data_IF_648985098045
#
_entry.id   IF_648985098045
#
_cell.length_a   1.000
_cell.length_b   1.000
_cell.length_c   1.000
_cell.angle_alpha   90.00
_cell.angle_beta   90.00
_cell.angle_gamma   90.00
#
_symmetry.space_group_name_H-M   'P 1'
#
loop_
_entity.id
_entity.type
_entity.pdbx_description
1 polymer ?
#
# COMPACT_ATOMS: atom_id res chain seq x y z
N UNK A 1 -31.42 -30.79 -7.02
CA UNK A 1 -30.10 -30.55 -6.90
C UNK A 1 -29.38 -29.34 -8.29
N UNK A 2 -29.95 -28.86 -8.91
CA UNK A 2 -29.06 -27.93 -10.40
C UNK A 2 -29.15 -26.63 -9.34
N UNK A 3 -29.95 -26.36 -8.20
CA UNK A 3 -29.51 -25.30 -7.18
C UNK A 3 -28.65 -25.33 -6.43
N UNK A 4 -28.76 -26.99 -5.75
CA UNK A 4 -27.69 -27.01 -4.76
C UNK A 4 -26.17 -26.79 -4.83
N UNK A 5 -25.90 -27.66 -6.77
CA UNK A 5 -25.20 -27.87 -7.26
C UNK A 5 -24.41 -26.13 -7.53
N UNK A 6 -25.53 -25.20 -8.28
CA UNK A 6 -24.92 -23.94 -8.74
C UNK A 6 -24.66 -23.12 -7.31
N UNK A 7 -25.18 -23.28 -6.21
CA UNK A 7 -24.87 -22.78 -5.12
C UNK A 7 -23.80 -23.37 -4.43
N UNK A 8 -23.30 -24.70 -4.58
CA UNK A 8 -21.93 -24.59 -4.08
C UNK A 8 -20.86 -24.36 -5.08
N UNK A 9 -20.69 -24.08 -6.35
CA UNK A 9 -20.39 -23.95 -7.36
C UNK A 9 -19.85 -21.95 -6.94
N UNK A 10 -20.67 -21.31 -6.59
CA UNK A 10 -20.56 -19.74 -6.61
C UNK A 10 -20.30 -19.91 -5.31
N UNK A 11 -20.03 -20.65 -4.56
CA UNK A 11 -19.80 -20.46 -3.02
C UNK A 11 -18.26 -20.82 -3.09
N UNK A 12 -17.53 -22.00 -4.01
CA UNK A 12 -16.27 -22.19 -3.72
C UNK A 12 -15.52 -21.20 -4.47
N UNK A 13 -16.09 -21.00 -5.79
CA UNK A 13 -15.58 -19.81 -6.51
C UNK A 13 -15.77 -18.44 -6.08
N UNK A 14 -15.89 -17.84 -5.25
CA UNK A 14 -15.90 -16.66 -4.71
C UNK A 14 -14.60 -15.38 -5.14
N UNK A 15 -13.51 -16.11 -5.07
CA UNK A 15 -11.94 -15.79 -5.70
C UNK A 15 -12.42 -15.17 -7.32
N UNK A 16 -12.95 -16.32 -8.38
CA UNK A 16 -13.24 -16.24 -9.19
C UNK A 16 -14.16 -15.03 -9.57
N UNK A 17 -15.02 -14.36 -8.52
CA UNK A 17 -16.02 -12.88 -8.30
C UNK A 17 -14.95 -12.05 -8.64
N UNK A 18 -13.80 -11.76 -7.61
CA UNK A 18 -13.11 -10.99 -7.60
C UNK A 18 -12.39 -10.68 -8.66
N UNK A 19 -11.72 -11.86 -9.04
CA UNK A 19 -10.61 -12.21 -10.44
C UNK A 19 -11.68 -11.20 -11.91
N UNK A 20 -12.69 -11.71 -11.62
CA UNK A 20 -13.48 -11.33 -13.07
C UNK A 20 -13.69 -9.90 -13.06
N UNK A 21 -14.15 -9.34 -11.89
CA UNK A 21 -14.67 -7.91 -11.53
C UNK A 21 -13.43 -7.42 -11.90
N UNK A 22 -12.09 -7.95 -11.63
CA UNK A 22 -11.02 -7.08 -11.16
C UNK A 22 -10.41 -6.74 -13.53
N UNK A 23 -11.07 -8.13 -13.56
CA UNK A 23 -10.24 -8.21 -14.96
C UNK A 23 -11.50 -7.77 -16.20
N UNK A 24 -12.90 -7.29 -16.13
CA UNK A 24 -13.46 -5.95 -16.18
C UNK A 24 -13.28 -4.65 -16.01
N UNK A 25 -13.01 -3.73 -14.69
CA UNK A 25 -12.39 -2.74 -14.43
C UNK A 25 -10.66 -2.88 -15.53
N UNK A 26 -10.07 -3.54 -15.32
CA UNK A 26 -9.46 -3.21 -16.25
C UNK A 26 -9.43 -3.03 -18.03
N UNK A 27 -10.13 -3.84 -18.02
CA UNK A 27 -10.84 -3.80 -19.59
C UNK A 27 -11.34 -2.75 -19.53
N UNK A 28 -12.10 -2.28 -19.02
CA UNK A 28 -12.86 -0.59 -19.30
C UNK A 28 -11.25 0.81 -19.17
N UNK A 29 -11.00 0.30 -18.21
CA UNK A 29 -9.84 1.01 -18.17
C UNK A 29 -8.83 1.53 -19.64
N UNK A 30 -8.12 -0.13 -19.71
CA UNK A 30 -7.71 0.19 -21.49
C UNK A 30 -8.53 0.67 -22.26
N UNK A 31 -9.67 0.27 -22.39
CA UNK A 31 -10.71 1.19 -23.82
C UNK A 31 -10.72 2.64 -23.23
N UNK A 32 -10.77 3.74 -22.32
CA UNK A 32 -9.94 4.58 -21.95
C UNK A 32 -8.61 5.35 -22.05
N UNK A 33 -7.99 4.19 -22.03
CA UNK A 33 -6.61 4.53 -22.43
C UNK A 33 -6.43 5.19 -24.27
N UNK A 34 -6.83 3.79 -24.84
CA UNK A 34 -6.86 4.16 -26.35
C UNK A 34 -7.76 4.94 -26.95
N UNK A 35 -8.61 5.47 -26.01
CA UNK A 35 -9.89 6.37 -26.52
C UNK A 35 -9.02 8.02 -25.98
N UNK A 36 -7.77 7.98 -25.09
CA UNK A 36 -7.59 9.49 -24.67
C UNK A 36 -6.38 9.92 -25.50
N UNK A 37 -6.68 9.33 -26.98
CA UNK A 37 -5.56 9.96 -28.06
C UNK A 37 -4.20 10.53 -27.94
N UNK A 38 -3.69 11.37 -27.81
CA UNK A 38 -2.30 12.28 -27.23
C UNK A 38 -2.44 12.74 -25.88
N UNK A 39 -3.63 12.94 -25.33
CA UNK A 39 -3.68 13.18 -23.98
C UNK A 39 -2.84 12.32 -22.16
N UNK A 40 -1.17 12.71 -22.48
CA UNK A 40 -0.17 12.02 -21.88
C UNK A 40 -0.68 11.83 -20.83
N UNK A 41 -1.32 13.08 -19.74
CA UNK A 41 -1.74 12.93 -18.33
C UNK A 41 -2.99 12.28 -18.05
N UNK A 42 -3.99 11.90 -18.79
CA UNK A 42 -5.07 11.00 -19.03
C UNK A 42 -3.77 9.62 -18.70
N UNK A 43 -3.62 9.39 -19.86
CA UNK A 43 -3.06 7.64 -20.31
C UNK A 43 -1.95 7.64 -19.09
N UNK A 44 -1.28 8.45 -18.44
CA UNK A 44 -0.37 8.46 -16.66
C UNK A 44 -0.93 7.81 -15.65
N UNK A 45 -2.26 8.75 -16.06
CA UNK A 45 -2.77 8.55 -14.40
C UNK A 45 -4.20 7.10 -14.72
N UNK A 46 -4.47 7.00 -15.90
CA UNK A 46 -5.12 5.25 -16.09
C UNK A 46 -4.17 4.34 -16.03
N UNK A 47 -2.61 4.15 -16.26
CA UNK A 47 -1.93 3.39 -15.99
C UNK A 47 -1.30 3.33 -14.63
N UNK A 48 -1.56 4.41 -13.56
CA UNK A 48 -1.38 4.43 -12.49
C UNK A 48 -2.55 3.73 -11.66
N UNK A 49 -3.86 3.84 -12.14
CA UNK A 49 -5.05 3.25 -11.67
C UNK A 49 -5.05 1.48 -11.86
N UNK A 50 -4.77 1.30 -13.19
CA UNK A 50 -4.41 -0.12 -13.85
C UNK A 50 -3.47 -0.58 -12.77
N UNK A 51 -2.25 0.02 -12.32
CA UNK A 51 -0.90 -0.54 -11.38
C UNK A 51 -1.82 -0.92 -10.21
N UNK A 52 -2.27 0.12 -9.30
CA UNK A 52 -3.02 0.02 -8.17
C UNK A 52 -3.54 -0.97 -8.29
N UNK A 53 -4.93 -1.70 -8.89
CA UNK A 53 -5.49 -2.18 -9.33
C UNK A 53 -5.00 -3.85 -9.95
N UNK A 54 -3.90 -4.24 -9.96
CA UNK A 54 -3.02 -5.60 -10.26
C UNK A 54 -2.68 -5.62 -8.84
N UNK A 55 -1.80 -5.32 -8.44
CA UNK A 55 -1.02 -5.46 -7.39
C UNK A 55 -0.32 -4.26 -5.73
N UNK A 56 -0.86 -3.27 -7.03
CA UNK A 56 -0.22 -1.69 -6.02
C UNK A 56 0.99 -1.69 -5.13
N UNK A 57 1.49 -2.79 -5.33
CA UNK A 57 2.66 -2.75 -3.80
C UNK A 57 3.57 -1.66 -4.92
N UNK A 58 3.15 -0.57 -4.85
CA UNK A 58 5.00 0.48 -4.66
C UNK A 58 5.41 0.27 -3.15
N UNK A 59 6.62 -0.28 -3.39
CA UNK A 59 7.44 0.23 -2.13
C UNK A 59 7.80 1.24 -2.35
N UNK A 60 7.67 1.87 -1.45
CA UNK A 60 7.37 3.95 -1.21
C UNK A 60 9.02 3.92 -0.98
N UNK A 61 10.22 3.98 -1.93
CA UNK A 61 11.34 4.56 -1.80
C UNK A 61 11.08 5.57 -1.10
N UNK A 62 11.69 5.88 0.46
CA UNK A 62 12.14 6.93 1.04
C UNK A 62 13.06 7.66 0.76
N UNK A 63 12.88 8.40 -0.30
CA UNK A 63 14.12 9.77 -0.41
C UNK A 63 14.45 10.60 0.40
N UNK A 64 15.21 10.05 1.58
CA UNK A 64 15.66 11.04 2.27
C UNK A 64 16.52 11.80 2.05
N UNK A 65 16.44 13.01 1.84
CA UNK A 65 17.81 14.19 1.97
C UNK A 65 18.40 14.23 2.85
N UNK A 66 18.20 13.98 4.01
CA UNK A 66 18.35 14.45 5.19
C UNK A 66 19.19 13.43 6.02
N UNK A 67 18.82 12.29 6.19
CA UNK A 67 19.55 11.03 6.51
C UNK A 67 20.60 10.28 5.42
N UNK A 68 21.64 10.02 6.17
CA UNK A 68 22.43 9.20 5.19
C UNK A 68 22.29 7.89 5.06
N UNK A 69 20.63 7.35 4.99
CA UNK A 69 20.59 6.31 5.06
C UNK A 69 19.94 5.54 6.40
N UNK A 70 20.15 6.37 7.48
CA UNK A 70 18.99 5.74 8.57
C UNK A 70 18.00 6.57 9.00
N UNK A 71 17.25 5.26 9.33
CA UNK A 71 15.98 5.72 9.82
C UNK A 71 15.53 6.68 10.38
N UNK A 72 14.30 7.18 9.87
CA UNK A 72 13.68 8.36 11.18
C UNK A 72 13.51 7.97 12.36
N UNK A 73 13.14 6.95 12.54
CA UNK A 73 12.64 6.19 13.82
C UNK A 73 13.67 6.02 14.94
N UNK A 74 14.80 6.92 14.95
CA UNK A 74 15.39 6.00 16.34
C UNK A 74 14.97 6.00 17.81
N UNK A 75 14.69 4.78 18.05
CA UNK A 75 14.03 4.08 19.07
C UNK A 75 15.49 4.18 20.40
N UNK A 76 15.15 5.93 21.29
CA UNK A 76 16.58 5.97 22.03
C UNK A 76 16.13 5.06 22.96
N UNK A 77 16.34 3.76 22.87
CA UNK A 77 16.71 3.14 24.18
C UNK A 77 17.61 3.39 25.41
N UNK A 78 16.73 4.36 25.91
CA UNK A 78 17.74 4.75 27.01
C UNK A 78 17.20 3.63 27.97
N UNK A 79 18.93 3.44 28.50
CA UNK A 79 19.17 2.05 29.80
C UNK A 79 18.42 2.82 30.82
N UNK A 80 18.05 1.69 31.66
CA UNK A 80 17.44 2.44 33.28
C UNK A 80 18.23 3.43 34.31
N UNK A 81 19.70 2.86 34.32
CA UNK A 81 20.34 3.39 34.67
C UNK A 81 21.22 4.98 34.58
N UNK A 82 21.13 4.94 32.85
CA UNK A 82 20.87 6.29 32.98
C UNK A 82 19.98 7.57 32.90
N UNK A 83 18.74 7.12 32.64
CA UNK A 83 17.56 7.45 33.19
C UNK A 83 17.55 7.73 34.96
N UNK A 84 17.93 6.63 35.92
CA UNK A 84 17.94 6.95 37.19
C UNK A 84 19.16 8.44 37.62
N UNK A 85 20.02 7.78 36.50
CA UNK A 85 21.43 9.08 36.93
C UNK A 85 20.63 9.96 36.59
N UNK A 86 20.27 10.55 35.02
CA UNK A 86 19.84 12.09 34.69
C UNK A 86 18.75 12.72 36.03
N UNK A 87 18.26 11.79 36.19
CA UNK A 87 16.82 11.76 37.83
C UNK A 87 17.30 12.89 38.53
N UNK A 88 18.23 11.97 39.19
CA UNK A 88 18.75 12.30 40.29
C UNK A 88 19.98 13.47 40.37
N UNK A 89 20.56 14.00 39.10
CA UNK A 89 20.86 14.97 38.74
C UNK A 89 19.95 16.28 38.72
N UNK A 90 19.16 15.94 38.59
CA UNK A 90 18.01 17.45 38.21
C UNK A 90 17.47 17.36 39.72
N UNK A 91 17.25 16.26 40.95
CA UNK A 91 17.26 16.44 42.07
C UNK A 91 18.28 16.91 43.15
N UNK A 92 19.52 17.02 42.94
CA UNK A 92 20.41 17.84 42.97
C UNK A 92 20.96 19.50 42.87
N UNK A 93 20.17 19.74 41.72
CA UNK A 93 19.87 21.14 41.13
C UNK A 93 18.84 21.89 41.87
N UNK A 94 18.40 21.30 42.63
CA UNK A 94 16.91 22.27 43.92
C UNK A 94 17.78 22.53 45.36
#
# INVERSE_FOLDING_TARGET
DLFERTRTDFRENIEDIAIANKAFRLKELQGMYDDSGRNKRLKQNLLKQAFQETDGRVTRQEIDHTTNGESIQKTVNVSKDEYLKARQEVVNDY
#
